data_IF_161543795444
#
_entry.id   IF_161543795444
#
_cell.length_a   1.000
_cell.length_b   1.000
_cell.length_c   1.000
_cell.angle_alpha   90.00
_cell.angle_beta   90.00
_cell.angle_gamma   90.00
#
_symmetry.space_group_name_H-M   'P 1'
#
loop_
_entity.id
_entity.type
_entity.pdbx_description
1 polymer ?
#
# COMPACT_ATOMS: atom_id res chain seq x y z
N UNK A 1 -69.76 -5.49 17.89
CA UNK A 1 -70.48 -4.48 16.90
C UNK A 1 -69.45 -2.96 16.98
N UNK A 2 -69.71 -2.38 15.54
CA UNK A 2 -69.38 -0.91 15.34
C UNK A 2 -67.85 0.10 15.82
N UNK A 3 -67.09 0.57 15.56
CA UNK A 3 -67.40 1.48 14.31
C UNK A 3 -66.24 2.52 14.08
N UNK A 4 -65.87 2.46 13.07
CA UNK A 4 -65.82 3.67 12.55
C UNK A 4 -64.88 4.91 12.71
N UNK A 5 -64.13 5.61 12.51
CA UNK A 5 -63.32 5.96 11.06
C UNK A 5 -62.34 7.35 11.38
N UNK A 6 -61.40 7.37 10.68
CA UNK A 6 -60.82 8.70 9.81
C UNK A 6 -60.59 9.34 10.39
N UNK A 7 -59.46 10.63 10.14
CA UNK A 7 -59.35 11.22 9.07
C UNK A 7 -57.85 11.59 9.32
N UNK A 8 -56.87 11.53 7.95
CA UNK A 8 -55.92 12.58 7.82
C UNK A 8 -55.68 13.58 8.10
N UNK A 9 -54.22 14.49 8.11
CA UNK A 9 -54.17 15.52 7.60
C UNK A 9 -52.17 15.72 7.35
N UNK A 10 -52.13 15.93 6.46
CA UNK A 10 -50.63 15.74 5.71
C UNK A 10 -50.42 17.22 6.14
N UNK A 11 -49.13 17.49 6.74
CA UNK A 11 -48.53 18.84 6.93
C UNK A 11 -46.73 18.73 6.28
N UNK A 12 -46.84 19.05 4.86
CA UNK A 12 -46.11 19.91 4.21
C UNK A 12 -45.05 20.42 4.97
N UNK A 13 -43.86 19.75 6.05
CA UNK A 13 -42.78 20.61 6.25
C UNK A 13 -41.29 20.13 6.34
N UNK A 14 -41.25 19.07 5.84
CA UNK A 14 -39.96 18.30 6.24
C UNK A 14 -39.26 18.58 4.58
N UNK A 15 -38.94 19.44 3.78
CA UNK A 15 -38.53 19.41 2.53
C UNK A 15 -37.88 20.81 2.23
N UNK A 16 -37.53 21.29 3.08
CA UNK A 16 -36.99 22.70 3.22
C UNK A 16 -36.02 22.76 4.27
N UNK A 17 -35.80 22.46 5.50
CA UNK A 17 -34.56 22.26 6.09
C UNK A 17 -33.55 21.18 5.72
N UNK A 18 -33.39 20.68 4.93
CA UNK A 18 -32.44 19.52 4.35
C UNK A 18 -31.64 20.43 3.18
N UNK A 19 -31.76 21.19 2.71
CA UNK A 19 -31.20 21.83 1.48
C UNK A 19 -30.15 22.64 1.82
N UNK A 20 -30.90 24.03 3.16
CA UNK A 20 -30.14 24.52 3.89
C UNK A 20 -28.60 23.97 4.70
N UNK A 21 -28.89 22.99 5.13
CA UNK A 21 -28.03 21.60 6.04
C UNK A 21 -26.68 21.75 4.96
N UNK A 22 -27.07 20.96 3.93
CA UNK A 22 -26.28 20.51 3.03
C UNK A 22 -25.24 22.07 2.42
N UNK A 23 -25.66 22.29 2.01
CA UNK A 23 -24.81 23.63 1.66
C UNK A 23 -23.87 24.30 2.32
N UNK A 24 -24.71 24.28 4.04
CA UNK A 24 -23.39 24.59 5.09
C UNK A 24 -22.23 23.37 5.60
N UNK A 25 -23.13 22.29 5.00
CA UNK A 25 -21.82 20.95 5.20
C UNK A 25 -20.45 21.37 3.88
N UNK A 26 -21.01 21.61 2.36
CA UNK A 26 -20.04 21.84 1.42
C UNK A 26 -19.09 23.32 1.80
N UNK A 27 -19.92 24.23 2.28
CA UNK A 27 -18.83 25.79 2.63
C UNK A 27 -17.45 24.92 3.65
N UNK A 28 -17.77 24.73 4.69
CA UNK A 28 -16.94 23.87 5.52
C UNK A 28 -15.96 22.90 5.24
N UNK A 29 -16.44 21.86 4.04
CA UNK A 29 -15.55 20.71 3.45
C UNK A 29 -15.13 21.82 2.45
N UNK A 30 -15.05 22.90 1.62
CA UNK A 30 -14.23 23.28 0.59
C UNK A 30 -12.98 24.40 1.80
N UNK A 31 -13.79 25.04 3.02
CA UNK A 31 -12.82 26.19 4.02
C UNK A 31 -11.27 25.16 4.58
N UNK A 32 -12.25 23.82 4.74
CA UNK A 32 -11.00 22.71 5.64
C UNK A 32 -9.95 22.27 4.60
N UNK A 33 -10.12 22.16 3.24
CA UNK A 33 -9.08 21.72 2.45
C UNK A 33 -8.01 23.07 1.66
N UNK A 34 -8.71 24.13 2.20
CA UNK A 34 -7.72 25.14 1.55
C UNK A 34 -7.01 25.20 2.63
N UNK A 35 -7.15 25.55 3.97
CA UNK A 35 -6.96 25.34 5.10
C UNK A 35 -5.42 24.28 5.29
N UNK A 36 -5.83 23.06 4.67
CA UNK A 36 -4.96 21.92 4.96
C UNK A 36 -3.98 21.88 3.98
N UNK A 37 -4.06 22.43 2.39
CA UNK A 37 -3.66 22.89 1.99
C UNK A 37 -2.26 24.23 1.71
N UNK A 38 -2.83 24.68 2.63
CA UNK A 38 -1.72 26.08 3.51
C UNK A 38 -0.97 25.45 4.10
N UNK A 39 -1.31 24.40 5.23
CA UNK A 39 -0.63 23.84 6.00
C UNK A 39 0.91 23.09 5.93
N UNK A 40 0.13 22.40 4.82
CA UNK A 40 1.29 21.39 3.58
C UNK A 40 2.52 21.90 3.18
N UNK A 41 1.75 23.40 2.72
CA UNK A 41 2.86 23.96 1.73
C UNK A 41 4.30 24.57 2.33
N UNK A 42 4.33 24.78 3.34
CA UNK A 42 4.94 25.67 4.77
C UNK A 42 6.49 24.43 4.96
N UNK A 43 6.10 23.18 5.28
CA UNK A 43 7.06 22.33 5.70
C UNK A 43 7.87 21.25 4.61
N UNK A 44 7.57 21.45 3.52
CA UNK A 44 8.39 20.80 2.25
C UNK A 44 9.12 21.54 1.64
N UNK A 45 10.44 22.28 2.17
CA UNK A 45 11.40 22.17 1.50
C UNK A 45 11.93 20.86 0.38
N UNK A 46 11.55 21.02 -0.21
CA UNK A 46 11.94 19.48 -1.49
C UNK A 46 13.53 19.61 -1.44
N UNK A 47 14.56 18.71 -0.99
CA UNK A 47 16.01 18.59 -0.86
C UNK A 47 15.93 18.45 -2.72
N UNK A 48 16.49 19.77 -2.92
CA UNK A 48 16.80 19.70 -4.33
C UNK A 48 18.04 19.38 -4.85
N UNK A 49 18.33 17.95 -4.09
CA UNK A 49 19.60 17.30 -4.73
C UNK A 49 19.77 16.64 -6.23
N UNK A 50 20.87 17.03 -6.58
CA UNK A 50 21.32 16.18 -8.08
C UNK A 50 20.94 14.60 -8.07
N UNK A 51 20.25 14.02 -8.70
CA UNK A 51 20.09 12.67 -8.51
C UNK A 51 21.17 12.14 -8.93
N UNK A 52 21.99 11.25 -7.87
CA UNK A 52 23.44 10.97 -8.57
C UNK A 52 23.53 9.82 -9.56
N UNK A 53 24.54 9.46 -10.73
CA UNK A 53 24.55 9.22 -11.66
C UNK A 53 24.21 7.88 -12.19
N UNK A 54 24.09 7.14 -10.98
CA UNK A 54 23.70 5.63 -10.91
C UNK A 54 22.33 5.63 -9.91
N UNK A 55 22.23 3.91 -10.16
CA UNK A 55 20.48 3.75 -8.88
C UNK A 55 20.92 3.29 -8.12
N UNK A 56 20.64 3.92 -6.73
CA UNK A 56 20.86 3.13 -5.66
C UNK A 56 20.20 2.49 -5.07
N UNK A 57 19.47 1.57 -5.77
CA UNK A 57 18.56 0.89 -5.10
C UNK A 57 18.18 0.35 -3.39
N UNK A 58 17.33 0.51 -2.49
CA UNK A 58 17.20 0.34 -1.31
C UNK A 58 16.25 -0.65 -0.94
N UNK A 59 16.19 -1.30 0.02
CA UNK A 59 14.31 -1.86 0.74
C UNK A 59 14.40 -1.34 1.69
N UNK A 60 13.60 -0.91 2.64
CA UNK A 60 12.78 -0.77 3.65
C UNK A 60 11.80 -1.63 4.47
N UNK A 61 12.08 -2.91 5.52
CA UNK A 61 11.33 -3.81 5.96
C UNK A 61 10.26 -3.27 6.61
N UNK A 62 8.94 -3.82 6.45
CA UNK A 62 7.91 -3.06 7.20
C UNK A 62 7.96 -3.16 8.90
N UNK A 63 9.24 -4.29 8.99
CA UNK A 63 9.49 -4.35 10.28
C UNK A 63 10.37 -3.55 11.38
N UNK A 64 10.70 -3.05 10.26
CA UNK A 64 11.85 -1.55 10.89
C UNK A 64 11.44 -1.23 12.15
N UNK A 65 10.12 -0.91 12.16
CA UNK A 65 9.28 -0.08 12.99
C UNK A 65 9.31 -0.90 14.28
N UNK A 66 9.89 -1.67 14.67
CA UNK A 66 9.48 -2.38 16.12
C UNK A 66 11.01 -2.13 16.80
N UNK A 67 10.81 -2.48 18.05
CA UNK A 67 11.99 -2.42 18.60
C UNK A 67 12.86 -3.23 18.50
N UNK A 68 12.44 -4.06 18.31
CA UNK A 68 14.18 -5.54 17.43
C UNK A 68 14.99 -4.98 16.28
N UNK A 69 14.47 -3.94 15.53
CA UNK A 69 14.93 -3.12 15.15
C UNK A 69 14.93 -1.72 15.18
N UNK A 70 15.53 -1.39 16.47
CA UNK A 70 15.73 0.08 17.21
C UNK A 70 14.90 1.04 16.74
N UNK A 71 13.29 0.50 16.86
CA UNK A 71 11.71 1.16 15.73
C UNK A 71 12.91 2.09 14.87
N UNK A 72 13.01 2.03 14.07
CA UNK A 72 13.74 2.43 12.86
C UNK A 72 12.02 2.89 11.90
N UNK A 73 11.69 3.86 11.96
CA UNK A 73 10.74 4.63 11.34
C UNK A 73 10.94 5.26 9.77
N UNK A 74 9.91 5.60 9.13
CA UNK A 74 10.39 5.82 7.56
C UNK A 74 10.99 7.36 7.41
N UNK A 75 10.92 7.83 8.44
CA UNK A 75 10.92 9.69 8.50
C UNK A 75 12.83 9.57 8.85
N UNK A 76 13.50 8.44 9.11
CA UNK A 76 14.51 8.36 9.55
C UNK A 76 15.61 8.17 8.35
N UNK A 77 14.56 8.40 7.17
CA UNK A 77 15.55 7.78 5.79
C UNK A 77 15.68 9.03 5.41
N UNK A 78 17.48 8.87 4.90
CA UNK A 78 17.75 10.06 4.08
C UNK A 78 17.58 9.97 2.64
N UNK A 79 16.80 10.19 1.47
CA UNK A 79 16.16 9.72 0.51
C UNK A 79 17.14 10.45 -0.68
N UNK A 80 17.57 11.38 0.66
CA UNK A 80 18.68 12.65 -0.68
C UNK A 80 19.25 11.63 -1.00
N UNK A 81 20.33 10.18 -1.30
CA UNK A 81 20.84 9.97 -1.98
C UNK A 81 20.46 8.52 -2.52
N UNK A 82 19.47 7.93 -2.20
CA UNK A 82 18.20 6.96 -2.56
C UNK A 82 17.40 7.65 -4.14
N UNK A 83 17.97 6.57 -5.23
CA UNK A 83 17.07 6.65 -6.53
C UNK A 83 15.58 5.78 -6.65
N UNK A 84 15.90 4.68 -6.02
CA UNK A 84 14.71 3.69 -5.78
C UNK A 84 14.32 3.15 -4.24
N UNK A 85 13.44 2.94 -3.40
CA UNK A 85 12.94 2.52 -2.18
C UNK A 85 12.00 1.74 -2.43
N UNK A 86 12.17 0.15 -2.01
CA UNK A 86 11.56 -0.52 -2.03
C UNK A 86 10.60 -0.76 -0.65
N UNK A 87 9.41 -0.68 -0.26
CA UNK A 87 8.93 -1.40 0.22
C UNK A 87 8.52 -3.11 1.02
N UNK A 88 9.32 -3.53 1.15
CA UNK A 88 9.15 -5.15 1.76
C UNK A 88 8.89 -5.39 2.51
N UNK A 89 7.64 -6.29 3.19
CA UNK A 89 7.04 -7.05 1.75
C UNK A 89 5.92 -6.98 1.88
N UNK A 90 5.26 -7.10 0.48
CA UNK A 90 3.60 -7.82 0.47
C UNK A 90 3.38 -9.18 -0.08
N UNK A 91 2.89 -10.17 0.44
CA UNK A 91 2.57 -11.14 -0.07
C UNK A 91 1.83 -11.59 -1.46
N UNK A 92 1.62 -12.34 -1.97
CA UNK A 92 0.50 -12.77 -2.57
C UNK A 92 -0.11 -14.16 -2.61
N UNK A 93 -1.82 -14.38 -2.61
CA UNK A 93 -2.16 -15.62 -2.23
C UNK A 93 -1.75 -16.01 -4.08
N UNK A 94 -2.85 -17.76 -4.37
CA UNK A 94 -2.28 -18.58 -5.06
C UNK A 94 -3.28 -17.88 -6.61
N UNK A 95 -4.81 -17.14 -5.27
CA UNK A 95 -4.94 -16.42 -7.06
C UNK A 95 -4.16 -15.18 -7.56
N UNK A 96 -3.32 -15.02 -6.99
CA UNK A 96 -2.82 -13.15 -7.33
C UNK A 96 -3.42 -12.12 -6.23
N UNK A 97 -4.08 -12.75 -5.52
CA UNK A 97 -3.84 -11.28 -4.81
C UNK A 97 -3.64 -10.82 -3.75
N UNK A 98 -2.73 -9.36 -3.23
CA UNK A 98 -1.87 -9.17 -3.07
C UNK A 98 -2.61 -9.32 -1.25
N UNK A 99 -1.69 -9.38 -0.49
CA UNK A 99 -1.57 -9.87 1.10
C UNK A 99 -0.82 -8.80 1.72
N UNK A 100 -0.82 -8.53 2.75
CA UNK A 100 -0.08 -7.87 4.58
C UNK A 100 0.06 -9.13 4.90
N UNK A 101 1.42 -9.06 5.63
CA UNK A 101 1.53 -9.82 6.47
C UNK A 101 1.51 -9.20 7.96
N UNK A 102 1.73 -8.32 8.06
CA UNK A 102 1.51 -7.10 8.92
C UNK A 102 0.32 -6.09 8.92
N UNK A 103 -0.97 -6.61 9.20
CA UNK A 103 -1.66 -5.56 8.82
C UNK A 103 -1.43 -4.08 10.11
N UNK A 104 -1.18 -4.73 11.09
CA UNK A 104 -0.57 -3.39 12.09
C UNK A 104 0.44 -2.38 11.53
N UNK A 105 1.30 -2.83 10.96
CA UNK A 105 2.98 -2.24 11.08
C UNK A 105 1.89 -1.47 9.21
N UNK A 106 1.56 -1.82 8.71
CA UNK A 106 1.51 -1.68 7.27
C UNK A 106 0.37 -0.61 6.79
N UNK A 107 -0.91 -0.73 7.40
CA UNK A 107 -1.78 -0.05 7.58
C UNK A 107 -2.73 0.80 8.73
N UNK A 108 -1.69 0.42 10.37
CA UNK A 108 -2.90 1.14 11.47
C UNK A 108 -2.06 1.61 12.03
N UNK A 109 -0.71 1.42 12.13
CA UNK A 109 -0.05 1.78 13.50
C UNK A 109 0.46 3.28 12.71
N UNK A 110 0.11 4.45 13.96
CA UNK A 110 0.15 5.64 14.11
C UNK A 110 1.46 6.23 13.96
N UNK A 111 2.85 5.49 15.09
CA UNK A 111 4.00 6.01 15.32
C UNK A 111 4.88 5.27 13.96
N UNK A 112 4.69 5.85 12.98
CA UNK A 112 5.37 5.36 11.97
C UNK A 112 6.55 6.29 11.55
N UNK A 113 6.65 7.76 12.56
CA UNK A 113 7.59 8.62 12.49
C UNK A 113 7.42 9.90 11.62
N UNK A 114 6.28 10.16 10.84
CA UNK A 114 5.61 10.93 9.95
C UNK A 114 3.71 10.65 10.71
N UNK A 115 3.48 12.45 10.48
CA UNK A 115 1.95 12.43 11.21
C UNK A 115 1.30 11.78 9.95
N UNK A 116 0.53 10.75 10.03
CA UNK A 116 0.02 10.20 9.31
C UNK A 116 -1.48 10.07 9.50
N UNK A 117 -2.63 10.50 8.57
CA UNK A 117 -3.63 10.55 8.68
C UNK A 117 -4.63 9.06 9.03
N UNK A 118 -5.90 9.24 10.15
CA UNK A 118 -5.97 8.12 10.15
C UNK A 118 -7.39 7.50 8.96
N UNK A 119 -6.84 7.70 7.47
CA UNK A 119 -7.60 7.27 6.73
C UNK A 119 -6.24 6.15 6.06
N UNK A 120 -6.85 5.46 5.55
CA UNK A 120 -6.67 4.26 5.04
C UNK A 120 -5.52 4.03 4.33
N UNK A 121 -5.56 5.48 3.15
CA UNK A 121 -4.03 5.69 2.56
C UNK A 121 -3.11 6.12 2.77
N UNK A 122 -2.78 7.11 3.96
CA UNK A 122 -2.22 7.81 5.09
C UNK A 122 -1.42 7.12 6.20
N UNK A 123 -1.94 5.86 6.55
CA UNK A 123 -2.05 5.34 7.95
C UNK A 123 -1.36 4.24 7.82
N UNK A 124 -0.01 3.99 8.75
CA UNK A 124 0.79 2.90 8.62
C UNK A 124 2.19 3.31 7.53
N UNK A 125 2.95 2.31 7.55
CA UNK A 125 4.53 2.00 7.13
C UNK A 125 4.00 2.60 5.44
N UNK A 126 3.00 2.16 4.55
CA UNK A 126 2.81 2.12 3.70
C UNK A 126 2.67 4.13 3.11
N UNK A 127 1.52 4.62 4.21
CA UNK A 127 1.28 5.79 3.64
C UNK A 127 2.68 6.93 4.17
N UNK A 128 3.35 6.21 5.66
CA UNK A 128 4.03 6.99 5.69
C UNK A 128 5.19 7.20 4.40
N UNK A 129 5.44 5.83 3.56
CA UNK A 129 6.09 6.01 2.67
C UNK A 129 6.10 7.22 1.41
N UNK A 130 4.83 7.00 1.25
CA UNK A 130 4.38 8.40 0.35
C UNK A 130 4.84 9.98 1.01
N UNK A 131 4.32 9.85 2.29
CA UNK A 131 5.03 10.93 2.84
C UNK A 131 6.15 11.59 2.61
N UNK A 132 7.30 10.36 3.22
CA UNK A 132 8.47 10.19 2.44
C UNK A 132 8.93 10.47 0.83
N UNK A 133 8.24 10.01 0.28
CA UNK A 133 8.54 10.74 -1.35
C UNK A 133 8.22 11.82 -1.34
N UNK A 134 7.07 12.40 -1.17
CA UNK A 134 6.97 14.06 -0.88
C UNK A 134 7.88 14.66 -0.47
N UNK A 135 8.42 14.74 0.53
CA UNK A 135 9.87 15.06 1.44
C UNK A 135 11.59 14.88 0.59
N UNK A 136 11.06 13.79 -0.78
CA UNK A 136 11.99 13.77 -1.37
C UNK A 136 11.57 13.12 -2.67
N UNK A 137 11.19 14.34 -3.39
CA UNK A 137 10.40 14.00 -4.88
C UNK A 137 11.22 13.36 -6.00
N UNK A 138 12.31 13.36 -6.32
CA UNK A 138 13.23 12.81 -6.92
C UNK A 138 13.67 11.37 -6.43
N UNK A 139 13.54 10.41 -5.64
CA UNK A 139 13.04 9.58 -5.05
C UNK A 139 11.82 8.41 -5.78
N UNK A 140 11.59 7.54 -5.83
CA UNK A 140 11.23 6.33 -6.99
C UNK A 140 10.70 5.87 -5.22
N UNK A 141 9.30 5.39 -5.32
CA UNK A 141 9.08 4.25 -4.23
C UNK A 141 8.34 3.21 -5.44
N UNK A 142 8.61 1.98 -4.71
CA UNK A 142 7.98 0.47 -5.00
C UNK A 142 7.40 -0.39 -3.89
N UNK A 143 7.20 -1.45 -4.31
CA UNK A 143 6.48 -2.32 -3.45
C UNK A 143 7.37 -3.59 -4.01
N UNK A 144 7.23 -3.92 -2.85
CA UNK A 144 8.60 -5.79 -3.21
C UNK A 144 7.12 -6.43 -3.11
N UNK A 145 7.23 -7.90 -3.96
CA UNK A 145 5.94 -8.55 -3.53
C UNK A 145 7.08 -9.41 -3.98
N UNK A 146 6.75 -10.79 -2.15
CA UNK A 146 7.85 -11.82 -2.61
C UNK A 146 8.89 -12.10 -1.88
N UNK A 147 10.08 -12.19 -2.09
CA UNK A 147 11.35 -12.35 -1.17
C UNK A 147 11.16 -14.07 -0.32
N UNK A 148 12.15 -13.97 0.33
CA UNK A 148 12.39 -15.88 1.07
C UNK A 148 11.28 -16.39 1.52
N UNK A 149 10.25 -15.78 2.06
CA UNK A 149 9.12 -16.50 3.00
C UNK A 149 7.92 -16.41 2.19
N UNK A 150 7.70 -15.45 0.99
CA UNK A 150 6.30 -15.16 0.62
C UNK A 150 6.35 -15.49 -1.17
N UNK A 151 7.65 -16.74 -1.61
CA UNK A 151 7.59 -16.66 -2.85
C UNK A 151 6.91 -18.11 -3.03
N UNK A 152 5.68 -18.65 -2.33
CA UNK A 152 5.47 -20.04 -2.62
C UNK A 152 4.40 -19.89 -3.23
N UNK A 153 3.31 -18.99 -3.68
CA UNK A 153 2.68 -19.14 -4.07
C UNK A 153 2.91 -18.66 -5.63
N UNK A 154 3.92 -18.31 -5.97
CA UNK A 154 4.42 -17.42 -7.83
C UNK A 154 4.18 -18.52 -8.59
N UNK A 155 4.83 -19.81 -8.49
CA UNK A 155 4.75 -21.22 -9.05
C UNK A 155 3.05 -20.92 -9.77
N UNK A 156 2.33 -20.72 -8.91
CA UNK A 156 0.69 -21.42 -9.27
C UNK A 156 0.40 -19.44 -9.89
N UNK A 157 0.70 -18.32 -9.54
CA UNK A 157 0.39 -17.28 -9.92
C UNK A 157 1.03 -17.08 -11.22
N UNK A 158 1.90 -17.50 -12.00
CA UNK A 158 3.00 -17.89 -13.26
C UNK A 158 2.22 -19.01 -14.06
N UNK A 159 1.70 -19.98 -13.34
CA UNK A 159 1.36 -20.95 -14.30
C UNK A 159 -0.04 -20.39 -15.07
N UNK A 160 -1.10 -19.95 -14.57
CA UNK A 160 -2.37 -19.91 -15.21
C UNK A 160 -2.09 -18.24 -16.17
N UNK A 161 -2.82 -17.81 -17.39
CA UNK A 161 -3.01 -16.35 -18.01
C UNK A 161 -3.89 -15.98 -16.54
N UNK A 162 -5.05 -16.48 -16.29
CA UNK A 162 -6.22 -16.03 -15.21
C UNK A 162 -5.20 -15.05 -14.16
N UNK A 163 -4.65 -16.15 -13.38
CA UNK A 163 -3.84 -15.94 -12.09
C UNK A 163 -2.56 -14.62 -12.17
N UNK A 164 -1.81 -14.62 -13.54
CA UNK A 164 -1.38 -13.89 -13.72
C UNK A 164 -1.91 -12.21 -14.17
N UNK A 165 -3.03 -12.59 -15.06
CA UNK A 165 -3.72 -10.88 -15.24
C UNK A 165 -4.29 -10.45 -13.58
N UNK A 166 -4.84 -11.53 -12.66
CA UNK A 166 -5.53 -11.10 -11.89
C UNK A 166 -3.96 -10.22 -10.70
N UNK A 167 -3.23 -11.11 -10.67
CA UNK A 167 -1.87 -9.99 -10.04
C UNK A 167 -1.71 -9.26 -10.59
N UNK A 168 -1.40 -9.07 -11.85
CA UNK A 168 -1.22 -7.66 -12.45
C UNK A 168 -2.01 -6.52 -12.24
N UNK A 169 -3.38 -6.97 -12.29
CA UNK A 169 -4.38 -6.23 -12.00
C UNK A 169 -4.50 -5.16 -10.17
N UNK A 170 -4.05 -6.39 -9.54
CA UNK A 170 -4.11 -6.22 -8.37
C UNK A 170 -3.03 -5.07 -7.48
N UNK A 171 -1.68 -5.66 -8.64
CA UNK A 171 -0.03 -4.90 -8.17
C UNK A 171 -0.61 -3.27 -8.90
N UNK A 172 -1.39 -2.91 -10.26
CA UNK A 172 -1.37 -2.07 -10.19
C UNK A 172 -2.60 -1.23 -9.68
N UNK A 173 -3.59 -1.85 -9.22
CA UNK A 173 -4.75 -1.26 -8.79
C UNK A 173 -4.19 -0.25 -7.17
N UNK A 174 -2.94 -1.54 -6.62
CA UNK A 174 -2.34 -1.20 -5.03
C UNK A 174 -0.94 0.40 -5.49
N UNK A 175 -0.27 0.16 -6.67
CA UNK A 175 0.76 1.49 -7.06
C UNK A 175 -0.44 2.75 -7.63
N UNK A 176 -1.35 2.31 -7.97
CA UNK A 176 -2.23 3.58 -8.23
C UNK A 176 -2.73 4.28 -7.35
N UNK A 177 -3.56 3.47 -6.15
CA UNK A 177 -4.33 3.65 -4.93
C UNK A 177 -3.35 4.26 -4.22
N UNK A 178 -1.95 4.13 -3.85
CA UNK A 178 -0.99 4.54 -2.93
C UNK A 178 0.04 6.18 -3.66
N UNK A 179 0.20 5.51 -4.93
CA UNK A 179 0.94 6.40 -5.84
C UNK A 179 2.41 6.09 -5.65
N UNK A 180 2.37 4.79 -5.88
CA UNK A 180 3.94 4.09 -5.78
C UNK A 180 4.48 4.12 -7.37
N UNK A 181 5.34 4.28 -7.72
CA UNK A 181 6.26 4.65 -8.53
C UNK A 181 6.83 2.99 -9.97
N UNK A 182 6.35 1.89 -9.05
CA UNK A 182 6.84 0.47 -9.77
C UNK A 182 6.89 -0.63 -8.74
N UNK A 183 6.78 -1.60 -9.06
CA UNK A 183 6.59 -3.00 -8.55
C UNK A 183 8.00 -3.39 -8.67
N UNK A 184 8.60 -4.66 -8.11
CA UNK A 184 9.58 -5.12 -7.57
C UNK A 184 9.24 -6.90 -7.33
N UNK A 185 9.20 -7.75 -8.22
CA UNK A 185 9.07 -8.95 -8.06
C UNK A 185 10.34 -9.89 -7.49
N UNK A 186 10.23 -10.47 -6.67
CA UNK A 186 11.28 -11.30 -5.63
C UNK A 186 10.40 -12.40 -5.22
N UNK A 187 10.86 -13.16 -6.53
CA UNK A 187 10.15 -14.97 -6.44
C UNK A 187 12.17 -15.33 -6.13
N UNK A 188 11.80 -15.92 -5.21
CA UNK A 188 12.75 -16.79 -4.72
C UNK A 188 12.81 -18.57 -4.43
N UNK A 189 12.86 -19.10 -5.47
CA UNK A 189 13.48 -18.46 -6.74
C UNK A 189 12.34 -19.66 -7.92
N UNK A 190 12.45 -18.79 -9.14
CA UNK A 190 12.32 -19.80 -10.16
C UNK A 190 12.93 -20.74 -10.73
N UNK A 191 11.89 -22.08 -11.08
CA UNK A 191 12.68 -23.14 -11.14
C UNK A 191 13.66 -23.85 -10.22
N UNK A 192 13.80 -23.44 -8.83
CA UNK A 192 14.65 -23.84 -8.13
C UNK A 192 13.52 -24.39 -7.42
N UNK A 193 13.64 -25.79 -6.53
CA UNK A 193 12.95 -26.49 -4.98
C UNK A 193 13.72 -25.18 -4.05
N UNK A 194 12.71 -24.47 -2.91
CA UNK A 194 13.21 -24.40 -2.04
C UNK A 194 12.17 -25.35 -0.99
N UNK A 195 12.74 -25.89 0.21
CA UNK A 195 11.76 -26.16 0.95
C UNK A 195 11.36 -25.16 2.27
N UNK A 196 10.27 -25.13 2.97
CA UNK A 196 9.92 -23.93 4.15
C UNK A 196 10.98 -23.73 5.09
N UNK A 197 11.43 -22.67 5.42
CA UNK A 197 12.13 -22.26 6.69
C UNK A 197 11.79 -22.37 7.56
N UNK A 198 11.82 -22.76 8.45
CA UNK A 198 10.92 -23.40 10.41
C UNK A 198 11.08 -21.93 10.98
N UNK A 199 12.51 -21.56 10.60
CA UNK A 199 13.13 -20.12 11.31
C UNK A 199 12.74 -18.96 10.90
N UNK A 200 11.91 -18.81 9.62
CA UNK A 200 11.23 -18.00 9.15
C UNK A 200 10.13 -17.13 9.94
N UNK A 201 10.63 -15.80 10.71
CA UNK A 201 10.33 -15.12 11.57
C UNK A 201 8.41 -14.72 11.71
N UNK A 202 8.27 -15.79 12.35
CA UNK A 202 6.84 -15.31 12.51
C UNK A 202 5.60 -15.26 12.40
N UNK A 203 5.81 -14.14 11.44
CA UNK A 203 4.49 -13.29 10.57
C UNK A 203 4.02 -14.18 9.57
N UNK A 204 4.96 -14.04 8.43
CA UNK A 204 4.24 -15.41 7.52
C UNK A 204 4.85 -16.41 7.34
N UNK A 205 3.98 -17.74 7.66
CA UNK A 205 3.79 -19.33 6.83
C UNK A 205 5.03 -19.58 6.00
N UNK A 206 6.14 -19.79 5.87
CA UNK A 206 6.85 -19.75 4.56
C UNK A 206 6.99 -21.28 3.98
N UNK A 207 5.81 -21.24 3.07
CA UNK A 207 5.49 -22.49 2.25
C UNK A 207 6.40 -23.38 1.59
N UNK A 208 7.64 -22.79 1.86
CA UNK A 208 8.58 -23.10 0.82
C UNK A 208 8.44 -22.64 -0.58
N UNK A 209 9.12 -23.10 -1.54
CA UNK A 209 9.00 -22.74 -3.17
C UNK A 209 9.51 -23.66 -3.78
N UNK A 210 7.99 -24.14 -4.96
CA UNK A 210 8.29 -25.64 -5.58
C UNK A 210 8.34 -25.02 -6.94
N UNK A 211 9.62 -25.75 -7.76
CA UNK A 211 10.48 -24.81 -9.10
C UNK A 211 9.97 -26.05 -10.15
N UNK A 212 9.41 -25.54 -10.90
CA UNK A 212 9.40 -26.41 -12.20
C UNK A 212 10.57 -26.04 -13.77
N UNK A 213 10.51 -26.77 -14.59
CA UNK A 213 11.43 -26.15 -15.48
C UNK A 213 10.40 -24.92 -16.40
N UNK A 214 8.89 -25.15 -16.06
CA UNK A 214 8.05 -24.39 -17.05
C UNK A 214 8.43 -22.98 -16.36
N UNK A 215 8.25 -22.26 -15.12
CA UNK A 215 8.69 -21.18 -14.65
C UNK A 215 9.58 -20.14 -15.13
N UNK A 216 10.55 -20.75 -15.82
CA UNK A 216 11.53 -19.62 -16.86
C UNK A 216 10.48 -18.94 -17.39
N UNK A 217 9.49 -19.52 -18.10
CA UNK A 217 8.58 -18.79 -19.34
C UNK A 217 7.36 -18.48 -18.52
N UNK A 218 7.00 -18.66 -17.69
CA UNK A 218 6.09 -18.71 -16.80
C UNK A 218 6.40 -17.19 -16.16
N UNK A 219 7.54 -17.05 -15.66
CA UNK A 219 7.49 -15.74 -14.64
C UNK A 219 7.85 -14.58 -15.68
N UNK A 220 8.58 -14.81 -17.22
CA UNK A 220 8.30 -14.24 -18.60
C UNK A 220 6.99 -13.65 -18.49
N UNK A 221 6.04 -14.37 -18.76
CA UNK A 221 4.71 -13.98 -19.06
C UNK A 221 4.10 -13.74 -17.99
N UNK A 222 4.33 -13.41 -16.71
CA UNK A 222 4.25 -12.79 -15.84
C UNK A 222 4.19 -11.45 -15.43
N UNK A 223 5.74 -11.36 -16.18
CA UNK A 223 6.04 -9.86 -16.08
C UNK A 223 5.88 -9.01 -17.33
N UNK A 224 5.43 -10.09 -18.36
CA UNK A 224 4.50 -9.40 -19.50
C UNK A 224 2.70 -8.98 -19.14
N UNK A 225 2.50 -9.21 -18.09
CA UNK A 225 0.73 -8.89 -17.51
C UNK A 225 0.54 -7.73 -17.67
#
# INVERSE_FOLDING_TARGET
MKGRKRILRKGLSGKILSFTMALAMVANLMGGYCAATELSTKEVKAANAEQPPYRNVMYYGDWSIYSGQKNFTPDKIDGSLITHLNFAFMDADANGDLITTDTWADYENPNVGFSVGTDNKYAGVLGAMVLLRQKYPNMKIGVSVGGWTRSGDFPKIAASETTRKNFANNVAKFVHYYGYDFVDIDWEYPTADRDPDPEGNGVAIDKGCKGSAADTQNYTLLLQA
#
